data_IF_932663221153
#
_entry.id   IF_932663221153
#
_cell.length_a   1.000
_cell.length_b   1.000
_cell.length_c   1.000
_cell.angle_alpha   90.00
_cell.angle_beta   90.00
_cell.angle_gamma   90.00
#
_symmetry.space_group_name_H-M   'P 1'
#
loop_
_entity.id
_entity.type
_entity.pdbx_description
1 polymer ?
#
# COMPACT_ATOMS: atom_id res chain seq x y z
N UNK A 1 14.27 -6.93 -8.10
CA UNK A 1 15.84 -6.36 -8.48
C UNK A 1 15.85 -4.89 -7.77
N UNK A 2 14.59 -3.95 -8.56
CA UNK A 2 14.31 -1.99 -8.46
C UNK A 2 14.36 -2.59 -6.79
N UNK A 3 13.64 -2.97 -5.59
CA UNK A 3 13.98 -2.66 -4.29
C UNK A 3 15.41 -2.79 -3.53
N UNK A 4 16.32 -3.86 -4.16
CA UNK A 4 17.58 -4.04 -3.88
C UNK A 4 18.46 -2.80 -4.28
N UNK A 5 18.20 -2.29 -5.21
CA UNK A 5 18.87 -0.94 -5.91
C UNK A 5 18.35 0.12 -5.11
N UNK A 6 17.08 0.33 -4.67
CA UNK A 6 16.41 1.26 -4.00
C UNK A 6 17.07 1.44 -2.43
N UNK A 7 17.40 -0.08 -1.88
CA UNK A 7 18.27 -0.45 -0.74
C UNK A 7 19.46 -0.13 -0.74
N UNK A 8 20.52 -0.58 -1.63
CA UNK A 8 21.81 -0.31 -1.56
C UNK A 8 21.65 1.35 -1.91
N UNK A 9 20.74 2.27 -2.71
CA UNK A 9 21.52 3.45 -2.58
C UNK A 9 20.75 4.00 -1.74
N UNK A 10 19.92 3.71 -0.56
CA UNK A 10 19.17 4.61 0.64
C UNK A 10 20.31 4.52 1.29
N UNK A 11 21.46 3.36 1.55
CA UNK A 11 22.51 2.89 3.15
C UNK A 11 23.32 3.51 2.18
N UNK A 12 24.37 3.54 1.03
CA UNK A 12 25.26 4.00 0.55
C UNK A 12 25.59 5.24 0.41
N UNK A 13 24.47 6.16 -0.02
CA UNK A 13 24.47 7.19 -0.54
C UNK A 13 24.34 8.38 0.26
N UNK A 14 25.54 9.32 0.92
CA UNK A 14 24.83 10.10 2.57
C UNK A 14 23.94 10.92 2.34
N UNK A 15 23.96 11.90 0.89
CA UNK A 15 22.64 12.53 0.73
C UNK A 15 21.18 12.08 1.07
N UNK A 16 20.98 10.90 0.87
CA UNK A 16 20.00 10.75 1.10
C UNK A 16 19.49 9.66 2.04
N UNK A 17 20.19 8.83 3.12
CA UNK A 17 20.63 8.85 4.59
C UNK A 17 20.06 9.70 5.37
N UNK A 18 20.81 11.02 4.77
CA UNK A 18 20.46 12.02 5.76
C UNK A 18 18.61 12.85 5.87
N UNK A 19 18.62 12.85 4.70
CA UNK A 19 17.18 13.34 4.68
C UNK A 19 15.70 12.31 4.95
N UNK A 20 15.89 11.04 4.64
CA UNK A 20 15.23 9.98 4.90
C UNK A 20 14.71 9.58 6.12
N UNK A 21 13.65 9.54 6.73
CA UNK A 21 13.24 9.16 8.02
C UNK A 21 13.36 7.71 8.53
N UNK A 22 13.56 7.37 9.60
CA UNK A 22 14.25 6.25 9.84
C UNK A 22 13.17 4.79 9.94
N UNK A 23 11.52 5.37 9.89
CA UNK A 23 10.30 4.95 9.83
C UNK A 23 10.58 4.07 8.03
N UNK A 24 11.07 5.07 7.13
CA UNK A 24 10.88 4.62 5.63
C UNK A 24 12.32 3.56 5.64
N UNK A 25 13.28 3.45 6.15
CA UNK A 25 14.41 2.54 6.27
C UNK A 25 14.11 1.28 6.60
N UNK A 26 12.97 1.18 7.71
CA UNK A 26 12.50 0.01 8.36
C UNK A 26 11.79 -0.49 7.61
N UNK A 27 10.62 -0.26 7.09
CA UNK A 27 9.28 -0.32 6.13
C UNK A 27 10.10 -0.69 4.54
N UNK A 28 11.38 -0.63 4.22
CA UNK A 28 11.81 -0.54 2.71
C UNK A 28 12.58 -2.33 3.27
N UNK A 29 13.37 -2.30 4.71
CA UNK A 29 14.26 -3.23 5.18
C UNK A 29 12.94 -4.25 4.82
N UNK A 30 11.72 -4.39 5.72
CA UNK A 30 11.09 -5.66 6.18
C UNK A 30 10.15 -5.99 4.95
N UNK A 31 10.30 -5.16 3.96
CA UNK A 31 9.71 -5.47 2.74
C UNK A 31 10.16 -6.22 2.16
N UNK A 32 11.78 -5.95 1.79
CA UNK A 32 12.67 -6.59 1.16
C UNK A 32 12.78 -8.32 1.74
N UNK A 33 12.70 -8.74 2.76
CA UNK A 33 12.72 -9.47 4.16
C UNK A 33 11.44 -10.49 3.84
N UNK A 34 9.99 -9.64 3.79
CA UNK A 34 8.88 -10.07 3.23
C UNK A 34 8.78 -10.98 1.82
N UNK A 35 9.64 -10.40 1.29
CA UNK A 35 9.85 -10.89 -0.56
C UNK A 35 10.74 -12.15 -0.71
N UNK A 36 12.10 -11.90 0.26
CA UNK A 36 13.09 -13.07 0.04
C UNK A 36 12.25 -14.43 0.25
N UNK A 37 11.74 -14.34 1.92
CA UNK A 37 10.84 -15.04 2.37
C UNK A 37 9.65 -15.64 1.44
N UNK A 38 9.02 -14.64 0.90
CA UNK A 38 8.48 -15.26 -0.26
C UNK A 38 8.78 -15.94 -1.43
N UNK A 39 9.93 -15.02 -2.20
CA UNK A 39 10.71 -15.98 -2.95
C UNK A 39 10.95 -17.96 -2.73
N UNK A 40 11.51 -17.53 -0.93
CA UNK A 40 11.88 -19.05 -0.70
C UNK A 40 10.83 -19.97 -0.89
N UNK A 41 9.81 -19.36 -0.45
CA UNK A 41 8.26 -20.44 -0.63
C UNK A 41 8.36 -21.22 -1.83
N UNK A 42 9.27 -20.24 -3.20
CA UNK A 42 8.65 -21.26 -4.66
C UNK A 42 9.54 -22.50 -4.57
N UNK A 43 10.92 -22.77 -3.62
CA UNK A 43 11.39 -24.27 -3.85
C UNK A 43 10.95 -25.08 -3.09
N UNK A 44 10.57 -24.42 -1.86
CA UNK A 44 9.48 -24.91 -1.05
C UNK A 44 8.29 -26.04 -1.80
N UNK A 45 7.42 -24.63 -2.15
CA UNK A 45 6.63 -25.29 -2.77
C UNK A 45 6.63 -26.04 -4.47
N UNK A 46 7.33 -26.16 -5.07
CA UNK A 46 7.98 -26.94 -6.23
C UNK A 46 8.28 -28.08 -5.23
N UNK A 47 8.89 -28.48 -4.22
CA UNK A 47 9.27 -29.70 -3.15
C UNK A 47 7.99 -30.36 -2.81
N UNK A 48 7.15 -29.75 -2.32
CA UNK A 48 5.66 -30.35 -1.99
C UNK A 48 4.86 -30.78 -3.85
N UNK A 49 5.08 -29.68 -4.40
CA UNK A 49 4.09 -30.25 -5.63
C UNK A 49 5.40 -31.42 -6.56
N UNK A 50 6.14 -31.85 -6.00
CA UNK A 50 7.13 -33.00 -6.97
C UNK A 50 6.48 -34.24 -5.82
N UNK A 51 6.16 -33.93 -4.86
CA UNK A 51 5.61 -35.06 -4.13
C UNK A 51 4.14 -35.36 -4.22
N UNK A 52 3.43 -33.94 -4.99
CA UNK A 52 1.81 -34.46 -5.49
C UNK A 52 0.84 -34.27 -4.42
N UNK A 53 1.44 -32.73 -3.49
CA UNK A 53 0.43 -32.35 -2.59
C UNK A 53 0.15 -30.80 -2.61
N UNK A 54 -0.89 -30.33 -4.04
CA UNK A 54 -1.30 -29.17 -4.11
C UNK A 54 -1.87 -28.72 -2.90
N UNK A 55 -2.27 -29.24 -1.82
CA UNK A 55 -3.40 -28.97 -0.76
C UNK A 55 -2.63 -27.57 -0.39
N UNK A 56 -1.18 -27.23 -0.14
CA UNK A 56 -0.88 -26.21 0.53
C UNK A 56 -1.55 -24.65 0.33
N UNK A 57 -1.66 -24.85 -1.05
CA UNK A 57 -1.95 -23.16 -1.65
C UNK A 57 -3.07 -23.05 -1.24
N UNK A 58 -4.04 -24.36 -1.54
CA UNK A 58 -5.75 -24.56 -1.03
C UNK A 58 -5.84 -23.76 0.54
N UNK A 59 -5.26 -24.79 1.49
CA UNK A 59 -5.47 -24.42 2.74
C UNK A 59 -5.17 -23.12 3.15
N UNK A 60 -3.56 -22.56 2.80
CA UNK A 60 -2.95 -21.05 2.45
C UNK A 60 -4.48 -19.73 2.17
N UNK A 61 -5.26 -20.19 0.74
CA UNK A 61 -6.84 -19.51 0.61
C UNK A 61 -7.46 -19.92 1.15
N UNK A 62 -7.95 -20.83 2.48
CA UNK A 62 -8.86 -21.09 2.73
C UNK A 62 -8.54 -20.39 4.07
N UNK A 63 -7.76 -20.11 4.56
CA UNK A 63 -7.17 -19.49 5.55
C UNK A 63 -7.07 -18.15 5.66
N UNK A 64 -7.01 -17.64 4.43
CA UNK A 64 -7.17 -15.93 4.23
C UNK A 64 -8.72 -16.06 4.26
N UNK A 65 -9.31 -16.31 3.32
CA UNK A 65 -10.88 -16.52 3.35
C UNK A 65 -11.26 -16.36 4.81
N UNK A 66 -10.77 -17.41 5.85
CA UNK A 66 -11.26 -17.24 7.12
C UNK A 66 -11.01 -15.72 7.76
N UNK A 67 -10.09 -15.37 7.56
CA UNK A 67 -9.40 -14.16 8.25
C UNK A 67 -10.48 -12.87 8.15
N UNK A 68 -10.84 -12.72 6.53
CA UNK A 68 -11.98 -11.82 5.59
C UNK A 68 -13.27 -12.46 6.20
N UNK A 69 -13.58 -13.46 6.69
CA UNK A 69 -14.76 -13.60 7.03
C UNK A 69 -14.99 -13.19 8.56
N UNK A 70 -13.80 -13.07 8.99
CA UNK A 70 -13.82 -12.69 10.81
C UNK A 70 -14.06 -14.35 11.61
N UNK A 71 -14.03 -15.11 10.75
CA UNK A 71 -13.56 -16.58 11.10
C UNK A 71 -12.62 -17.38 11.57
N UNK A 72 -11.65 -17.13 12.43
CA UNK A 72 -10.50 -17.49 11.98
C UNK A 72 -10.29 -19.15 11.98
N UNK A 73 -10.21 -19.72 11.44
CA UNK A 73 -9.94 -20.75 11.56
C UNK A 73 -8.36 -21.91 11.64
N UNK A 74 -7.74 -22.15 13.05
CA UNK A 74 -6.34 -22.19 12.74
C UNK A 74 -6.00 -23.68 12.15
N UNK A 75 -6.60 -24.40 12.10
CA UNK A 75 -6.82 -25.70 11.41
C UNK A 75 -5.79 -26.14 10.18
N UNK A 76 -6.47 -24.76 9.48
CA UNK A 76 -6.06 -24.74 8.36
C UNK A 76 -4.23 -24.49 7.60
N UNK A 77 -3.40 -24.23 9.08
CA UNK A 77 -2.14 -23.81 9.31
C UNK A 77 -1.60 -25.22 9.53
N UNK A 78 -1.92 -25.87 10.18
CA UNK A 78 -1.47 -26.64 11.42
C UNK A 78 -0.06 -27.17 10.55
N UNK A 79 -0.55 -28.02 9.31
CA UNK A 79 0.32 -29.10 8.46
C UNK A 79 1.04 -27.78 7.89
N UNK A 80 0.97 -27.04 7.80
CA UNK A 80 2.04 -25.68 6.54
C UNK A 80 3.41 -25.81 7.27
N UNK A 81 4.10 -25.89 6.14
CA UNK A 81 5.51 -25.49 6.53
C UNK A 81 5.75 -24.46 7.30
N UNK A 82 7.18 -24.16 7.70
CA UNK A 82 7.21 -22.98 8.50
C UNK A 82 7.70 -21.34 8.16
N UNK A 83 8.08 -22.19 6.60
CA UNK A 83 8.25 -20.88 5.95
C UNK A 83 7.22 -20.37 5.74
N UNK A 84 6.44 -20.99 5.22
CA UNK A 84 4.85 -20.03 4.84
C UNK A 84 4.43 -19.36 6.48
N UNK A 85 4.29 -19.45 7.27
CA UNK A 85 3.66 -19.52 8.60
C UNK A 85 5.00 -18.00 8.62
N UNK A 86 6.12 -17.82 8.46
CA UNK A 86 7.22 -16.68 8.61
C UNK A 86 6.73 -15.82 7.86
N UNK A 87 6.47 -16.06 6.08
CA UNK A 87 5.68 -14.93 5.52
C UNK A 87 4.48 -14.16 5.77
N UNK A 88 3.96 -15.46 6.07
CA UNK A 88 2.50 -14.36 6.75
C UNK A 88 2.52 -13.72 7.77
N UNK A 89 3.04 -14.11 8.49
CA UNK A 89 3.27 -13.88 10.30
C UNK A 89 4.06 -11.84 9.33
N UNK A 90 5.32 -11.86 8.56
CA UNK A 90 5.92 -11.01 8.01
C UNK A 90 4.96 -10.11 7.44
N UNK A 91 4.20 -10.80 6.21
CA UNK A 91 3.17 -9.80 5.41
C UNK A 91 2.23 -9.18 6.61
N UNK A 92 1.71 -9.86 7.43
CA UNK A 92 0.37 -9.40 8.55
C UNK A 92 0.95 -8.02 8.89
N UNK A 93 2.12 -7.95 9.03
CA UNK A 93 3.07 -7.13 10.30
C UNK A 93 3.25 -5.73 9.35
N UNK A 94 3.56 -6.25 7.98
CA UNK A 94 3.15 -4.93 7.20
C UNK A 94 1.89 -3.97 6.85
N UNK A 95 0.95 -5.10 6.95
CA UNK A 95 -0.25 -4.70 7.03
C UNK A 95 -0.18 -3.84 7.89
N UNK A 96 -0.25 -4.40 9.26
CA UNK A 96 -0.43 -3.10 10.61
C UNK A 96 0.50 -2.16 10.65
N UNK A 97 1.77 -2.17 9.65
CA UNK A 97 2.33 -0.59 9.94
C UNK A 97 2.54 -0.27 8.33
N UNK A 98 1.33 -0.29 7.85
CA UNK A 98 0.92 0.55 6.49
C UNK A 98 0.68 1.43 6.81
N UNK A 99 -0.64 2.10 7.22
CA UNK A 99 -0.81 3.50 7.74
C UNK A 99 0.06 4.38 8.04
N UNK A 100 1.04 3.57 9.20
CA UNK A 100 1.41 4.76 9.49
C UNK A 100 3.38 5.11 8.86
N UNK A 101 3.39 4.37 7.42
CA UNK A 101 4.57 5.11 6.39
C UNK A 101 4.19 5.40 5.58
N UNK A 102 5.39 5.25 4.73
CA UNK A 102 5.08 6.04 3.25
C UNK A 102 3.91 4.94 1.82
N UNK A 103 4.24 3.99 2.34
CA UNK A 103 3.22 3.16 1.73
C UNK A 103 1.40 3.71 1.45
N UNK A 104 1.27 4.17 2.81
CA UNK A 104 -0.23 4.64 2.28
C UNK A 104 -0.47 5.69 1.30
N UNK A 105 0.66 6.09 0.85
CA UNK A 105 0.83 7.10 -0.84
C UNK A 105 0.18 5.60 -1.85
N UNK A 106 0.16 4.52 -1.69
CA UNK A 106 -0.55 3.93 -2.70
C UNK A 106 -2.00 4.36 -3.11
N UNK A 107 -2.76 4.60 -1.93
CA UNK A 107 -4.05 4.79 -1.88
C UNK A 107 -4.42 6.09 -2.52
N UNK A 108 -3.13 6.85 -2.60
CA UNK A 108 -3.19 8.25 -3.44
C UNK A 108 -3.12 8.38 -4.37
N UNK A 109 -3.17 7.09 -5.47
CA UNK A 109 -2.77 6.36 -6.76
C UNK A 109 -3.50 7.78 -7.46
N UNK A 110 -3.45 8.69 -8.65
CA UNK A 110 -4.64 9.35 -9.14
C UNK A 110 -4.76 8.69 -10.38
N UNK A 111 -5.61 7.81 -10.14
CA UNK A 111 -6.22 7.08 -10.91
C UNK A 111 -7.75 8.37 -11.67
N UNK A 112 -7.86 8.86 -10.92
CA UNK A 112 -8.80 9.94 -11.12
C UNK A 112 -7.96 11.32 -12.37
N UNK A 113 -6.99 10.93 -12.84
CA UNK A 113 -6.33 11.84 -13.65
C UNK A 113 -6.45 11.28 -15.49
N UNK A 114 -6.74 10.14 -15.09
CA UNK A 114 -6.95 9.57 -16.49
C UNK A 114 -8.34 9.98 -17.49
N UNK A 115 -9.54 10.50 -16.29
CA UNK A 115 -10.97 11.59 -16.51
C UNK A 115 -10.76 12.96 -16.61
N UNK A 116 -9.56 13.07 -16.21
CA UNK A 116 -9.30 14.77 -15.66
C UNK A 116 -9.10 15.63 -16.99
N UNK A 117 -10.02 17.06 -17.04
CA UNK A 117 -9.48 17.75 -17.90
C UNK A 117 -8.42 18.45 -17.64
N UNK A 118 -7.27 19.04 -18.22
CA UNK A 118 -6.25 19.15 -18.55
C UNK A 118 -6.24 20.58 -17.61
N UNK A 119 -7.56 22.00 -18.04
CA UNK A 119 -7.11 22.72 -17.26
C UNK A 119 -8.08 22.67 -16.02
N UNK A 120 -7.83 23.12 -14.75
CA UNK A 120 -8.38 23.70 -13.53
C UNK A 120 -8.42 24.59 -13.35
N UNK A 121 -9.03 25.68 -13.69
CA UNK A 121 -9.46 27.11 -12.94
C UNK A 121 -10.38 26.82 -11.52
N UNK A 122 -9.87 27.17 -10.50
CA UNK A 122 -10.29 27.10 -9.44
C UNK A 122 -10.66 29.00 -9.16
N UNK A 123 -12.39 29.04 -9.19
CA UNK A 123 -12.14 30.72 -9.05
C UNK A 123 -12.86 30.59 -7.67
N UNK A 124 -12.15 31.94 -7.19
CA UNK A 124 -12.19 32.26 -6.15
C UNK A 124 -13.71 32.79 -6.37
N UNK A 125 -14.72 32.44 -4.98
CA UNK A 125 -16.00 33.13 -5.14
C UNK A 125 -15.78 34.28 -4.29
N UNK A 126 -14.94 35.42 -5.65
CA UNK A 126 -15.25 37.02 -4.88
C UNK A 126 -16.94 37.02 -4.85
N UNK A 127 -16.89 37.39 -3.69
CA UNK A 127 -18.38 37.58 -3.24
C UNK A 127 -18.98 38.84 -3.88
N UNK A 128 -19.51 38.38 -5.11
CA UNK A 128 -20.17 39.37 -6.30
C UNK A 128 -21.70 39.83 -5.84
N UNK A 129 -22.01 39.95 -4.42
CA UNK A 129 -23.23 39.81 -3.63
C UNK A 129 -23.63 40.96 -3.44
N UNK A 130 -22.24 41.72 -2.92
CA UNK A 130 -22.02 43.43 -2.95
C UNK A 130 -22.17 44.36 -3.44
N UNK A 131 -22.32 44.24 -4.88
CA UNK A 131 -22.14 45.08 -5.86
C UNK A 131 -23.12 45.41 -6.74
N UNK A 132 -24.14 44.11 -6.85
CA UNK A 132 -25.88 44.28 -6.83
C UNK A 132 -26.62 44.85 -6.67
N UNK A 133 -26.50 44.87 -5.13
CA UNK A 133 -27.23 45.69 -4.02
C UNK A 133 -26.45 47.68 -4.19
N UNK A 134 -25.95 47.65 -5.20
CA UNK A 134 -25.65 49.23 -5.32
C UNK A 134 -26.04 50.03 -6.30
N UNK A 135 -26.39 48.99 -7.25
CA UNK A 135 -26.76 49.87 -8.63
C UNK A 135 -28.47 49.12 -9.00
N UNK A 136 -28.97 48.46 -7.75
CA UNK A 136 -30.44 47.92 -8.01
C UNK A 136 -31.05 49.36 -7.24
N UNK A 137 -30.71 50.43 -6.69
CA UNK A 137 -31.42 51.28 -5.76
C UNK A 137 -31.55 52.89 -6.69
N UNK A 138 -30.26 53.23 -7.86
CA UNK A 138 -30.67 53.66 -8.66
C UNK A 138 -30.95 53.38 -9.81
N UNK A 139 -32.46 53.75 -9.93
CA UNK A 139 -33.23 54.19 -11.48
C UNK A 139 -32.91 55.24 -11.36
N UNK A 140 -32.20 55.90 -13.07
CA UNK A 140 -32.32 57.10 -13.66
C UNK A 140 -33.74 57.64 -13.74
N UNK A 141 -33.89 58.27 -12.33
CA UNK A 141 -35.22 59.12 -12.16
C UNK A 141 -35.03 60.38 -13.17
N UNK A 142 -35.28 60.73 -14.15
CA UNK A 142 -35.78 61.72 -14.55
C UNK A 142 -37.03 62.92 -13.66
#
# INVERSE_FOLDING_TARGET
MGGVILWFRRFFNPRISLTSRWSDKFVLTWVMLTLILGLLTIPTSIGHAGHGDPRVVTSLAEWIQSIVYLYPNPAFIEGVDMVFKLHLFCGMTVFLIFPFTRLVHIWSAPFSYLTRAYQLVRTKKLKYQEIDRYDLGKSPEQ
#
